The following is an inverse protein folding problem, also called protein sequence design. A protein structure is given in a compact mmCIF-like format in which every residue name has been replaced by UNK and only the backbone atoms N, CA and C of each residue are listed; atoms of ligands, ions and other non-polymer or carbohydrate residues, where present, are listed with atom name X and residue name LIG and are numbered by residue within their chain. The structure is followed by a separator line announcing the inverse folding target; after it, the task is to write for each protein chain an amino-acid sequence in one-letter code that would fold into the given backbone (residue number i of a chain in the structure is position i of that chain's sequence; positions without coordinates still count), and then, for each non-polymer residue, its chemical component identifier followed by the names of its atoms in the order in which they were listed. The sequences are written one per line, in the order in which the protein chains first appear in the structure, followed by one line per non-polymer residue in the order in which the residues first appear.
data_IF_878006963716
#
_entry.id   IF_878006963716
#
_cell.length_a   1.000
_cell.length_b   1.000
_cell.length_c   1.000
_cell.angle_alpha   90.00
_cell.angle_beta   90.00
_cell.angle_gamma   90.00
#
_symmetry.space_group_name_H-M   'P 1'
#
loop_
_entity.id
_entity.type
_entity.pdbx_description
1 polymer ?
#
# COMPACT_ATOMS: atom_id res chain seq x y z
N UNK A 1 -10.59 6.25 29.23
CA UNK A 1 -11.78 5.34 28.84
C UNK A 1 -12.53 6.19 27.18
N UNK A 2 -12.23 6.05 26.45
CA UNK A 2 -12.85 6.90 25.30
C UNK A 2 -13.85 6.08 24.28
N UNK A 3 -14.56 7.17 23.94
CA UNK A 3 -16.13 7.45 23.52
C UNK A 3 -16.83 5.94 22.62
N UNK A 4 -16.94 5.03 22.16
CA UNK A 4 -16.82 4.57 20.94
C UNK A 4 -17.37 5.25 19.45
N UNK A 5 -19.15 5.54 20.12
CA UNK A 5 -19.74 6.58 19.83
C UNK A 5 -19.25 7.55 18.65
N UNK A 6 -17.70 8.33 19.11
CA UNK A 6 -17.70 9.32 19.02
C UNK A 6 -17.04 9.28 17.76
N UNK A 7 -15.48 8.10 18.23
CA UNK A 7 -14.63 7.79 17.17
C UNK A 7 -14.93 7.35 15.47
N UNK A 8 -16.69 6.98 16.25
CA UNK A 8 -17.11 6.42 14.65
C UNK A 8 -17.51 7.26 13.74
N UNK A 9 -17.43 8.78 14.21
CA UNK A 9 -18.16 10.29 13.40
C UNK A 9 -16.88 10.51 12.98
N UNK A 10 -15.69 10.03 13.69
CA UNK A 10 -14.74 10.75 12.93
C UNK A 10 -14.28 10.00 11.64
N UNK A 11 -14.49 9.98 10.73
CA UNK A 11 -14.28 9.39 9.69
C UNK A 11 -12.59 9.29 9.03
N UNK A 12 -12.91 7.65 9.02
CA UNK A 12 -11.30 7.60 8.89
C UNK A 12 -10.19 8.73 8.04
N UNK A 13 -9.23 9.26 8.44
CA UNK A 13 -8.31 10.16 7.09
C UNK A 13 -8.24 9.50 6.36
N UNK A 14 -8.47 10.32 5.59
CA UNK A 14 -8.12 9.21 3.38
C UNK A 14 -7.80 10.59 3.17
N UNK A 15 -7.01 10.46 1.77
CA UNK A 15 -6.05 11.14 1.27
C UNK A 15 -5.95 9.92 -0.02
N UNK A 16 -5.95 11.48 -1.31
CA UNK A 16 -6.11 10.47 -2.73
C UNK A 16 -5.04 11.56 -3.23
N UNK A 17 -4.16 10.90 -3.53
CA UNK A 17 -2.54 11.31 -4.05
C UNK A 17 -2.76 11.05 -5.59
N UNK A 18 -3.36 12.16 -6.85
CA UNK A 18 -3.30 11.91 -8.15
C UNK A 18 -1.87 11.89 -8.79
N UNK A 19 -1.77 11.43 -10.24
CA UNK A 19 -0.80 11.10 -10.74
C UNK A 19 0.17 10.49 -10.72
N UNK A 20 0.77 9.86 -9.48
CA UNK A 20 1.26 9.10 -8.89
C UNK A 20 2.48 7.98 -9.55
N UNK A 21 3.80 8.51 -9.66
CA UNK A 21 4.63 8.22 -10.99
C UNK A 21 5.26 6.93 -10.10
N UNK A 22 5.32 5.18 -10.68
CA UNK A 22 5.71 4.31 -10.11
C UNK A 22 6.91 3.82 -10.96
N UNK A 23 8.60 3.98 -10.63
CA UNK A 23 9.52 3.97 -11.35
C UNK A 23 10.17 2.19 -10.83
N UNK A 24 9.89 2.37 -9.52
CA UNK A 24 10.44 1.12 -8.92
C UNK A 24 10.17 -0.27 -8.99
N UNK A 25 11.16 -1.25 -9.69
CA UNK A 25 10.48 -2.58 -10.46
C UNK A 25 10.68 -3.63 -9.53
N UNK A 26 9.38 -3.97 -9.13
CA UNK A 26 9.20 -5.36 -8.21
C UNK A 26 10.14 -6.90 -9.13
N UNK A 27 11.14 -7.37 -8.36
CA UNK A 27 11.15 -8.67 -8.53
C UNK A 27 9.87 -9.85 -7.77
N UNK A 28 9.13 -10.10 -8.64
CA UNK A 28 8.05 -10.75 -8.03
C UNK A 28 8.37 -12.34 -9.04
N UNK A 29 8.86 -13.67 -8.41
CA UNK A 29 8.74 -14.60 -8.52
C UNK A 29 6.84 -15.09 -7.95
N UNK A 30 6.03 -15.38 -8.61
CA UNK A 30 4.46 -15.61 -8.43
C UNK A 30 4.75 -17.06 -8.03
N UNK A 31 5.19 -17.01 -6.14
CA UNK A 31 5.66 -18.41 -5.71
C UNK A 31 4.29 -18.39 -4.69
N UNK A 32 3.10 -18.91 -5.50
CA UNK A 32 1.43 -18.75 -4.68
C UNK A 32 2.00 -19.92 -3.42
N UNK A 33 2.16 -19.84 -2.00
CA UNK A 33 2.15 -20.44 -0.83
C UNK A 33 1.13 -20.97 -0.27
N UNK A 34 0.31 -21.60 -0.07
CA UNK A 34 -0.18 -22.90 0.45
C UNK A 34 0.04 -23.42 1.54
N UNK A 35 0.07 -22.74 2.95
CA UNK A 35 0.09 -23.28 4.25
C UNK A 35 -1.68 -23.30 4.85
N UNK A 36 -1.44 -24.70 5.71
CA UNK A 36 -2.39 -24.83 6.86
C UNK A 36 -1.71 -24.73 8.01
N UNK A 37 -2.62 -23.58 8.76
CA UNK A 37 -1.86 -23.57 10.53
C UNK A 37 -2.62 -24.79 11.15
N UNK A 38 -1.57 -25.85 11.54
CA UNK A 38 -2.14 -27.17 12.06
C UNK A 38 -2.69 -27.07 13.44
N UNK A 39 -2.44 -25.65 14.47
CA UNK A 39 -2.92 -25.60 15.62
C UNK A 39 -3.89 -24.40 16.05
N UNK A 40 -4.74 -24.29 15.05
CA UNK A 40 -5.55 -23.50 15.29
C UNK A 40 -6.96 -24.23 15.22
N UNK A 41 -8.20 -24.04 15.75
CA UNK A 41 -9.33 -24.86 15.59
C UNK A 41 -10.06 -24.09 14.39
N UNK A 42 -9.74 -23.02 14.26
CA UNK A 42 -10.01 -22.05 12.65
C UNK A 42 -8.99 -22.60 11.53
N UNK A 43 -9.60 -23.13 10.41
CA UNK A 43 -8.89 -23.86 9.25
C UNK A 43 -8.74 -22.48 8.82
N UNK A 44 -7.94 -21.83 8.44
CA UNK A 44 -7.36 -20.94 7.65
C UNK A 44 -6.75 -21.38 5.87
N UNK A 45 -7.31 -20.32 4.81
CA UNK A 45 -6.19 -20.79 3.66
C UNK A 45 -5.33 -19.38 3.82
N UNK A 46 -3.98 -19.32 3.51
CA UNK A 46 -3.30 -17.76 3.54
C UNK A 46 -2.55 -18.05 2.14
N UNK A 47 -2.88 -17.07 1.65
CA UNK A 47 -2.07 -16.94 0.01
C UNK A 47 -1.19 -15.79 0.22
N UNK A 48 0.05 -16.10 0.36
CA UNK A 48 1.24 -15.18 0.72
C UNK A 48 2.02 -15.30 -1.06
N UNK A 49 2.65 -14.18 -0.96
CA UNK A 49 3.63 -13.94 -2.40
C UNK A 49 4.93 -13.33 -1.34
N UNK A 50 6.02 -13.62 -1.80
CA UNK A 50 7.37 -13.28 -1.46
C UNK A 50 7.67 -12.72 -2.67
N UNK A 51 8.43 -11.30 -2.54
CA UNK A 51 8.99 -10.58 -3.31
C UNK A 51 10.93 -10.80 -3.02
N UNK A 52 11.54 -11.14 -3.86
CA UNK A 52 12.66 -11.82 -3.81
C UNK A 52 13.60 -10.30 -4.78
N UNK A 53 13.51 -9.19 -3.99
CA UNK A 53 14.73 -8.55 -4.57
C UNK A 53 14.08 -7.61 -5.31
N UNK A 54 14.67 -6.38 -6.35
CA UNK A 54 14.02 -5.31 -7.08
C UNK A 54 14.37 -3.69 -6.57
N UNK A 55 14.52 -2.59 -7.21
CA UNK A 55 14.40 -1.45 -6.67
C UNK A 55 12.98 -0.82 -6.34
N UNK A 56 12.61 -1.50 -5.22
CA UNK A 56 11.26 -1.18 -4.76
C UNK A 56 11.78 0.81 -4.65
N UNK A 57 10.55 1.43 -5.09
CA UNK A 57 10.50 2.59 -4.65
C UNK A 57 10.11 2.68 -3.54
N UNK A 58 10.38 3.18 -2.43
CA UNK A 58 10.58 4.13 -0.88
C UNK A 58 9.95 5.26 -1.10
N UNK A 59 8.76 5.47 -0.57
CA UNK A 59 8.14 6.54 -0.82
C UNK A 59 7.79 6.94 0.65
N UNK A 60 8.42 8.00 0.98
CA UNK A 60 7.53 8.71 2.67
C UNK A 60 6.69 9.50 2.55
N UNK A 61 4.92 9.19 3.71
CA UNK A 61 4.37 10.33 3.22
C UNK A 61 4.20 11.69 3.67
N UNK A 62 5.37 11.90 4.30
CA UNK A 62 5.85 13.49 4.02
C UNK A 62 6.32 13.98 2.21
N UNK A 63 6.36 13.14 1.55
CA UNK A 63 6.72 13.82 0.41
C UNK A 63 5.64 13.71 -0.48
N UNK A 64 4.28 13.46 0.02
CA UNK A 64 3.36 13.23 -0.56
C UNK A 64 2.00 14.67 -0.48
N UNK A 65 1.69 14.77 -1.82
CA UNK A 65 0.70 16.12 -1.51
C UNK A 65 -1.00 14.97 -1.96
N UNK A 66 -1.78 15.42 -1.25
CA UNK A 66 -3.40 15.05 -1.62
C UNK A 66 -3.98 15.88 -3.03
N UNK A 67 -4.71 15.52 -3.42
CA UNK A 67 -5.25 16.52 -4.48
C UNK A 67 -5.67 17.42 -4.12
N UNK A 68 -6.17 18.01 -3.19
CA UNK A 68 -5.98 19.37 -2.90
C UNK A 68 -5.10 20.58 -2.69
N UNK A 69 -3.80 19.67 -2.40
CA UNK A 69 -2.07 20.50 -2.78
C UNK A 69 -1.89 20.40 -0.90
N UNK A 70 -2.69 19.57 -0.16
CA UNK A 70 -2.18 19.50 1.34
C UNK A 70 -1.24 18.55 1.62
N UNK A 71 -0.10 18.59 2.00
CA UNK A 71 0.93 17.88 2.07
C UNK A 71 0.54 16.68 3.45
N UNK A 72 1.17 14.87 3.21
CA UNK A 72 0.21 14.28 3.86
C UNK A 72 1.37 14.44 5.42
N UNK A 73 0.68 14.13 6.34
CA UNK A 73 1.43 13.24 7.97
C UNK A 73 2.48 13.28 7.84
N UNK A 74 3.78 13.42 8.29
CA UNK A 74 4.99 12.56 8.26
C UNK A 74 4.77 10.91 9.03
N UNK A 75 3.64 11.06 9.51
CA UNK A 75 3.84 9.69 9.87
C UNK A 75 1.51 9.45 10.08
N UNK A 76 1.80 8.09 9.97
CA UNK A 76 0.00 8.01 9.62
C UNK A 76 0.05 6.72 10.45
N UNK A 77 -1.30 6.17 11.80
CA UNK A 77 -1.65 5.29 12.24
C UNK A 77 -2.19 4.44 11.40
N UNK A 78 -1.38 3.02 11.35
CA UNK A 78 -1.60 1.97 10.62
C UNK A 78 -2.20 2.10 9.51
N UNK A 79 -1.41 2.71 8.62
CA UNK A 79 -1.88 3.28 7.25
C UNK A 79 -2.23 1.65 5.99
N UNK A 80 -3.12 1.99 5.58
CA UNK A 80 -3.22 1.09 4.39
C UNK A 80 -3.15 2.40 2.83
N UNK A 81 -2.28 1.57 2.06
CA UNK A 81 -1.97 1.80 0.23
C UNK A 81 -2.99 1.26 -0.48
N UNK A 82 -3.81 1.58 -1.06
CA UNK A 82 -4.89 1.18 -2.21
C UNK A 82 -4.11 2.21 -3.61
N UNK A 83 -3.89 1.27 -4.94
CA UNK A 83 -3.54 1.52 -5.81
C UNK A 83 -4.20 1.62 -6.86
N UNK A 84 -4.53 2.44 -7.11
CA UNK A 84 -5.66 2.98 -8.39
C UNK A 84 -5.06 3.09 -9.70
N UNK A 85 -5.35 1.99 -10.31
CA UNK A 85 -4.38 2.05 -11.91
C UNK A 85 -5.04 2.99 -12.82
N UNK A 86 -4.44 3.62 -13.20
CA UNK A 86 -4.86 4.58 -14.61
C UNK A 86 -4.77 3.65 -15.60
N UNK A 87 -3.45 3.58 -15.83
CA UNK A 87 -2.85 2.98 -17.63
C UNK A 87 -1.72 1.71 -17.11
N UNK A 88 -1.82 0.76 -17.86
CA UNK A 88 -0.27 0.27 -17.34
C UNK A 88 0.72 0.61 -17.52
N UNK A 89 2.15 0.19 -16.66
CA UNK A 89 1.55 -1.52 -16.30
C UNK A 89 1.49 -1.52 -14.83
N UNK A 90 0.63 -2.67 -14.36
CA UNK A 90 0.14 -2.87 -13.30
C UNK A 90 1.53 -2.36 -11.75
N UNK A 91 0.34 -2.05 -11.04
CA UNK A 91 1.59 -1.32 -9.81
C UNK A 91 0.82 -2.04 -8.60
N UNK A 92 1.53 -2.33 -7.45
CA UNK A 92 1.19 -2.90 -6.29
C UNK A 92 2.37 -2.63 -5.15
N UNK A 93 1.53 -2.09 -3.77
CA UNK A 93 2.74 -1.93 -2.43
C UNK A 93 3.32 -3.16 -2.46
N UNK A 94 4.79 -3.45 -1.74
CA UNK A 94 5.38 -4.29 -1.79
C UNK A 94 5.78 -4.49 -0.21
N UNK A 95 5.11 -5.44 -0.02
CA UNK A 95 5.18 -6.19 1.71
C UNK A 95 3.93 -5.21 2.25
N UNK A 96 4.42 -4.78 3.55
CA UNK A 96 3.52 -3.97 4.62
C UNK A 96 3.74 -2.49 4.80
N UNK A 97 2.87 -1.45 4.90
CA UNK A 97 3.14 -0.11 5.01
C UNK A 97 3.36 0.26 6.15
N UNK A 98 4.45 1.00 6.68
CA UNK A 98 4.93 1.37 8.07
C UNK A 98 4.40 2.99 7.88
N UNK A 99 4.26 3.40 9.84
CA UNK A 99 3.81 4.43 9.75
C UNK A 99 3.96 5.50 9.09
N UNK A 100 5.25 5.83 8.66
CA UNK A 100 6.36 6.94 7.99
C UNK A 100 5.93 6.76 6.21
N UNK A 101 6.04 5.72 5.87
CA UNK A 101 5.48 5.08 4.47
C UNK A 101 5.42 3.64 3.86
N UNK A 102 6.05 3.45 2.58
CA UNK A 102 5.85 2.37 1.88
C UNK A 102 6.40 2.14 1.08
N UNK A 103 6.44 0.79 0.36
CA UNK A 103 7.36 0.79 -0.65
C UNK A 103 6.21 0.29 -1.79
N UNK A 104 6.67 0.67 -3.19
CA UNK A 104 5.77 0.47 -3.97
C UNK A 104 6.45 0.40 -5.39
N UNK A 105 6.01 -0.78 -6.39
CA UNK A 105 6.46 -1.05 -7.31
C UNK A 105 5.55 -1.75 -8.40
N UNK A 106 6.16 -1.45 -9.92
CA UNK A 106 5.51 -1.74 -11.14
C UNK A 106 6.07 -3.06 -10.98
N UNK A 107 5.17 -4.18 -12.44
CA UNK A 107 5.71 -4.97 -12.83
C UNK A 107 6.81 -5.32 -13.39
N UNK A 108 7.44 -6.32 -12.89
CA UNK A 108 9.01 -6.39 -14.06
C UNK A 108 8.55 -6.70 -15.64
N UNK A 109 9.90 -6.33 -16.11
CA UNK A 109 9.57 -6.01 -17.76
C UNK A 109 8.64 -4.73 -18.36
N UNK A 110 8.38 -4.44 -18.09
CA UNK A 110 7.08 -3.23 -18.36
C UNK A 110 8.48 -2.13 -19.03
N UNK A 111 8.11 -1.50 -19.72
CA UNK A 111 8.73 -0.87 -20.25
C UNK A 111 9.04 0.63 -20.17
N UNK A 112 8.17 1.08 -19.71
CA UNK A 112 7.56 2.51 -19.62
C UNK A 112 7.22 2.07 -17.87
N UNK A 113 7.24 3.69 -16.90
CA UNK A 113 6.90 3.73 -15.53
C UNK A 113 5.29 3.73 -15.77
N UNK A 114 4.86 3.40 -14.10
CA UNK A 114 3.57 2.83 -13.76
C UNK A 114 2.61 4.39 -13.55
N UNK A 115 1.85 4.66 -13.83
CA UNK A 115 0.79 5.95 -13.65
C UNK A 115 -0.47 5.31 -12.75
N UNK A 116 -0.27 5.52 -11.82
CA UNK A 116 -1.35 5.47 -10.91
C UNK A 116 -1.97 7.03 -9.89
N UNK A 117 -3.53 6.59 -9.11
CA UNK A 117 -3.51 7.41 -7.85
C UNK A 117 -3.93 6.67 -6.82
N UNK A 118 -3.47 6.85 -5.91
CA UNK A 118 -3.06 6.36 -4.45
C UNK A 118 -4.24 6.69 -3.57
N UNK A 119 -4.81 6.07 -3.26
CA UNK A 119 -6.07 6.06 -1.69
C UNK A 119 -5.48 5.64 -0.80
N UNK A 120 -4.80 6.56 0.10
CA UNK A 120 -4.08 6.11 1.47
C UNK A 120 -5.03 6.40 2.84
N UNK A 121 -5.25 5.33 3.43
CA UNK A 121 -6.43 5.52 4.77
C UNK A 121 -5.58 5.10 5.82
N UNK A 122 -5.77 6.10 6.94
CA UNK A 122 -5.82 5.57 8.43
C UNK A 122 -6.49 4.66 8.97
N UNK A 123 -6.00 3.35 9.13
CA UNK A 123 -6.40 2.79 9.80
C UNK A 123 -7.10 2.68 11.55
N UNK A 124 -7.50 3.61 12.28
CA UNK A 124 -7.42 3.39 13.70
C UNK A 124 -8.64 2.92 14.02
#
# INVERSE_FOLDING_TARGET
MANLTLDYLRGRRMWLVRNFVVWGEGYGDDFLFLYTQLDSPDKRIVFNNSFLGGEAQEVNFSSLYDFKGNQLPATIDHPKVVVLPRKEPFCFVLGSETESGFKISRKKGAEENGLVDLLIVEMG
#
